data_IF_175983828436
#
_entry.id   IF_175983828436
#
_cell.length_a   1.000
_cell.length_b   1.000
_cell.length_c   1.000
_cell.angle_alpha   90.00
_cell.angle_beta   90.00
_cell.angle_gamma   90.00
#
_symmetry.space_group_name_H-M   'P 1'
#
loop_
_entity.id
_entity.type
_entity.pdbx_description
1 polymer ?
#
# COMPACT_ATOMS: atom_id res chain seq x y z
N UNK A 1 11.08 19.41 -0.15
CA UNK A 1 11.38 17.89 0.01
C UNK A 1 10.49 17.41 0.92
N UNK A 2 9.80 17.64 1.54
CA UNK A 2 9.05 17.02 2.30
C UNK A 2 7.86 16.57 1.97
N UNK A 3 6.85 17.58 1.35
CA UNK A 3 5.74 17.21 0.85
C UNK A 3 5.80 16.60 -0.92
N UNK A 4 7.60 16.40 -1.44
CA UNK A 4 7.30 15.66 -2.38
C UNK A 4 6.92 14.36 -2.16
N UNK A 5 7.82 14.21 -0.85
CA UNK A 5 7.98 12.30 0.07
C UNK A 5 6.51 12.18 0.42
N UNK A 6 5.94 13.04 1.26
CA UNK A 6 4.40 12.88 1.48
C UNK A 6 3.22 12.75 0.57
N UNK A 7 3.32 13.03 -1.03
CA UNK A 7 2.74 12.84 -1.73
C UNK A 7 3.12 11.74 -2.34
N UNK A 8 4.75 10.81 -2.30
CA UNK A 8 4.64 9.77 -3.25
C UNK A 8 4.12 8.65 -2.24
N UNK A 9 4.38 8.88 -0.82
CA UNK A 9 3.92 7.80 0.22
C UNK A 9 1.85 7.98 0.69
N UNK A 10 1.81 8.81 0.41
CA UNK A 10 0.33 8.95 0.21
C UNK A 10 -0.19 7.80 -0.96
N UNK A 11 0.34 8.77 -2.23
CA UNK A 11 -0.30 7.93 -3.67
C UNK A 11 0.23 6.46 -3.38
N UNK A 12 1.59 5.81 -3.24
CA UNK A 12 2.15 4.71 -3.14
C UNK A 12 1.04 3.71 -2.18
N UNK A 13 1.00 4.28 -0.73
CA UNK A 13 -0.76 3.83 0.27
C UNK A 13 -1.64 3.58 -0.32
N UNK A 14 -2.43 5.23 -1.07
CA UNK A 14 -3.62 4.80 -1.59
C UNK A 14 -3.88 3.18 -2.88
N UNK A 15 -2.99 3.52 -4.18
CA UNK A 15 -2.51 2.05 -4.65
C UNK A 15 -2.73 0.69 -3.98
N UNK A 16 -2.16 0.80 -2.59
CA UNK A 16 -2.38 -0.72 -1.82
C UNK A 16 -3.35 -0.97 -1.79
N UNK A 17 -3.93 0.13 -1.06
CA UNK A 17 -5.50 0.10 -0.16
C UNK A 17 -6.38 -0.82 -1.41
N UNK A 18 -6.50 0.10 -2.32
CA UNK A 18 -7.36 -0.24 -3.75
C UNK A 18 -6.86 -1.42 -4.49
N UNK A 19 -5.79 -1.73 -4.37
CA UNK A 19 -5.35 -2.66 -5.21
C UNK A 19 -5.80 -4.17 -4.25
N UNK A 20 -6.39 -4.32 -2.87
CA UNK A 20 -6.94 -4.89 -2.13
C UNK A 20 -8.50 -5.21 -2.06
N UNK A 21 -8.86 -3.98 -2.34
CA UNK A 21 -10.45 -3.49 -2.00
C UNK A 21 -10.86 -3.90 -3.98
N UNK A 22 -10.46 -3.73 -4.71
CA UNK A 22 -10.34 -4.96 -6.22
C UNK A 22 -11.00 -6.44 -5.32
N UNK A 23 -10.25 -7.16 -4.68
CA UNK A 23 -10.85 -8.24 -4.37
C UNK A 23 -12.24 -8.57 -3.90
N UNK A 24 -12.16 -7.67 -3.00
CA UNK A 24 -13.66 -7.48 -2.52
C UNK A 24 -15.06 -7.03 -3.58
N UNK A 25 -14.53 -6.40 -4.38
CA UNK A 25 -15.55 -5.72 -5.45
C UNK A 25 -15.86 -7.25 -6.13
N UNK A 26 -14.73 -7.59 -6.50
CA UNK A 26 -15.14 -9.00 -7.65
C UNK A 26 -15.47 -9.78 -6.94
N UNK A 27 -15.78 -9.95 -5.63
CA UNK A 27 -16.49 -11.06 -4.85
C UNK A 27 -17.55 -10.20 -4.64
N UNK A 28 -17.93 -9.27 -4.47
CA UNK A 28 -19.60 -8.78 -3.83
C UNK A 28 -20.23 -8.86 -6.03
N UNK A 29 -19.42 -9.09 -6.71
CA UNK A 29 -19.95 -9.04 -8.22
C UNK A 29 -21.34 -10.85 -8.03
N UNK A 30 -22.29 -10.54 -8.93
CA UNK A 30 -22.69 -12.27 -8.55
C UNK A 30 -22.06 -13.13 -9.90
N UNK A 31 -20.80 -13.07 -9.49
CA UNK A 31 -20.19 -14.05 -10.19
C UNK A 31 -20.51 -15.80 -10.51
N UNK A 32 -20.90 -15.95 -9.41
CA UNK A 32 -22.02 -17.11 -9.13
C UNK A 32 -22.88 -17.80 -10.67
N UNK A 33 -23.54 -16.32 -10.92
CA UNK A 33 -24.21 -16.73 -12.19
C UNK A 33 -23.95 -16.61 -13.46
N UNK A 34 -22.60 -16.47 -13.50
CA UNK A 34 -21.95 -16.64 -15.18
C UNK A 34 -21.40 -17.92 -15.40
N UNK A 35 -21.05 -18.13 -16.36
CA UNK A 35 -20.23 -19.54 -17.34
C UNK A 35 -19.33 -19.84 -16.82
N UNK A 36 -18.97 -21.14 -16.34
CA UNK A 36 -17.80 -21.75 -16.19
C UNK A 36 -16.28 -21.18 -15.93
N UNK A 37 -16.03 -20.26 -17.41
CA UNK A 37 -15.20 -19.93 -17.69
C UNK A 37 -14.79 -18.49 -16.98
N UNK A 38 -15.85 -17.85 -17.10
CA UNK A 38 -15.72 -16.52 -15.84
C UNK A 38 -15.87 -16.75 -14.68
N UNK A 39 -16.15 -17.72 -14.09
CA UNK A 39 -16.15 -18.41 -12.60
C UNK A 39 -14.39 -18.55 -12.16
N UNK A 40 -13.58 -19.16 -13.21
CA UNK A 40 -12.60 -19.31 -13.26
C UNK A 40 -11.60 -18.14 -13.57
N UNK A 41 -12.16 -17.25 -14.17
CA UNK A 41 -11.52 -15.90 -14.57
C UNK A 41 -11.12 -15.16 -12.97
N UNK A 42 -12.48 -14.77 -12.87
CA UNK A 42 -12.56 -14.13 -11.35
C UNK A 42 -11.56 -14.68 -10.22
N UNK A 43 -12.39 -16.05 -10.27
CA UNK A 43 -10.85 -16.62 -9.17
C UNK A 43 -9.57 -16.46 -8.90
N UNK A 44 -9.42 -16.10 -10.63
CA UNK A 44 -7.73 -16.31 -10.37
C UNK A 44 -7.59 -14.79 -10.14
N UNK A 45 -8.52 -13.20 -10.65
CA UNK A 45 -8.55 -11.94 -10.07
C UNK A 45 -8.19 -11.74 -8.96
N UNK A 46 -9.53 -12.54 -7.96
CA UNK A 46 -9.50 -12.30 -6.63
C UNK A 46 -7.98 -12.71 -5.97
N UNK A 47 -7.72 -14.63 -6.42
CA UNK A 47 -6.13 -14.78 -5.85
C UNK A 47 -5.20 -13.66 -6.39
N UNK A 48 -5.23 -12.91 -7.42
CA UNK A 48 -4.16 -12.10 -7.38
C UNK A 48 -4.20 -10.69 -7.11
N UNK A 49 -5.50 -10.21 -6.89
CA UNK A 49 -6.02 -9.31 -5.87
C UNK A 49 -5.17 -9.27 -4.77
N UNK A 50 -5.52 -10.32 -3.51
CA UNK A 50 -5.25 -10.35 -2.57
C UNK A 50 -3.65 -10.19 -2.45
N UNK A 51 -2.99 -10.61 -3.74
CA UNK A 51 -1.79 -9.78 -3.24
C UNK A 51 -1.52 -8.30 -3.49
N UNK A 52 -1.20 -7.42 -1.99
CA UNK A 52 -1.48 -6.26 -2.44
C UNK A 52 0.03 -5.52 -3.57
N UNK A 53 -0.51 -4.98 -4.26
CA UNK A 53 0.33 -4.29 -4.86
C UNK A 53 1.36 -2.85 -4.37
N UNK A 54 2.54 -3.94 -3.35
CA UNK A 54 3.31 -2.90 -2.61
C UNK A 54 4.21 -2.11 -3.43
N UNK A 55 4.11 -0.89 -3.60
CA UNK A 55 5.34 0.25 -3.95
C UNK A 55 7.16 -0.14 -3.16
N UNK A 56 7.55 -1.02 -3.54
CA UNK A 56 9.19 -1.15 -2.29
C UNK A 56 10.04 0.04 -2.77
N UNK A 57 10.39 0.54 -1.89
CA UNK A 57 11.74 0.94 -1.73
C UNK A 57 12.70 0.33 -1.71
N UNK A 58 12.97 -0.36 -3.03
CA UNK A 58 14.49 -1.22 -3.23
C UNK A 58 14.02 -2.35 -2.02
N UNK A 59 15.47 -2.36 -1.45
CA UNK A 59 15.48 -3.99 -0.66
C UNK A 59 15.06 -3.28 1.01
N UNK A 60 14.42 -2.24 1.22
CA UNK A 60 14.59 -1.11 2.17
C UNK A 60 13.17 -1.43 2.88
N UNK A 61 12.08 -1.34 2.60
CA UNK A 61 10.57 -1.11 2.89
C UNK A 61 9.69 -0.84 1.98
N UNK A 62 8.25 -1.48 2.02
CA UNK A 62 7.18 -0.80 1.23
C UNK A 62 6.91 0.47 1.31
N UNK A 63 6.80 1.05 0.42
CA UNK A 63 6.07 2.85 0.44
C UNK A 63 4.63 2.60 1.48
N UNK A 64 4.36 2.80 2.59
CA UNK A 64 3.73 2.97 3.41
C UNK A 64 3.30 3.86 4.47
N UNK A 65 2.21 4.22 3.97
CA UNK A 65 2.34 6.03 5.14
C UNK A 65 2.77 5.78 6.94
N UNK A 66 2.83 4.18 7.49
CA UNK A 66 3.72 3.80 8.46
C UNK A 66 5.10 4.01 7.88
N UNK A 67 5.88 3.63 7.11
CA UNK A 67 7.34 3.80 7.21
C UNK A 67 7.30 5.32 6.91
N UNK A 68 6.60 6.25 6.14
CA UNK A 68 6.80 7.80 6.00
C UNK A 68 6.74 8.15 8.07
N UNK A 69 5.89 7.85 8.38
CA UNK A 69 6.10 8.26 9.91
C UNK A 69 7.16 7.91 10.99
N UNK A 70 8.18 6.87 10.94
CA UNK A 70 8.88 6.20 11.24
C UNK A 70 9.93 7.18 11.18
N UNK A 71 10.10 7.65 9.45
CA UNK A 71 11.30 8.45 8.79
C UNK A 71 10.89 10.08 9.78
N UNK A 72 9.73 10.53 9.67
CA UNK A 72 9.69 11.41 10.23
C UNK A 72 10.02 11.24 12.00
N UNK A 73 9.85 10.49 12.95
CA UNK A 73 10.10 10.30 14.10
C UNK A 73 11.24 9.90 14.25
N UNK A 74 12.32 9.42 13.34
CA UNK A 74 14.01 9.21 13.28
C UNK A 74 14.03 10.58 13.54
N UNK A 75 14.01 11.39 12.37
CA UNK A 75 14.39 12.38 12.21
C UNK A 75 14.22 13.40 13.46
N UNK A 76 12.84 13.89 13.64
CA UNK A 76 12.72 14.08 14.93
C UNK A 76 13.19 14.21 16.08
N UNK A 77 13.81 12.64 16.57
CA UNK A 77 14.69 12.03 17.18
C UNK A 77 16.23 13.01 17.16
N UNK A 78 16.79 12.54 15.94
CA UNK A 78 17.55 12.94 15.85
C UNK A 78 18.12 14.61 16.32
N UNK A 79 16.87 15.43 15.41
CA UNK A 79 17.46 17.01 16.05
C UNK A 79 16.59 17.06 17.50
N UNK A 80 16.38 16.49 17.93
CA UNK A 80 15.85 16.37 19.80
C UNK A 80 17.32 16.36 20.43
N UNK A 81 17.85 15.25 20.10
CA UNK A 81 19.75 14.92 20.31
C UNK A 81 20.67 16.05 20.04
N UNK A 82 20.52 16.44 18.94
CA UNK A 82 21.37 17.93 18.61
C UNK A 82 21.16 19.07 18.99
N UNK A 83 20.14 19.08 19.83
CA UNK A 83 19.41 20.09 20.53
C UNK A 83 19.71 20.27 21.85
N UNK A 84 19.56 18.75 22.66
CA UNK A 84 19.84 18.42 23.81
C UNK A 84 21.68 18.64 24.27
N UNK A 85 22.21 18.08 23.29
CA UNK A 85 23.84 17.96 23.28
C UNK A 85 24.21 19.75 22.75
N UNK A 86 23.54 20.80 22.85
CA UNK A 86 24.18 21.60 22.36
C UNK A 86 23.73 22.82 24.19
#
# INVERSE_FOLDING_TARGET
MLLRLTVYYWYANEIMVESIEISSAVYECEWYNEPHQVKQLMSLVILRANRPLGLDIGPFSTMTLNTFLGIIKTTYSYMTMMIVYR
#
